data_IF_615126559392
#
_entry.id   IF_615126559392
#
_cell.length_a   1.000
_cell.length_b   1.000
_cell.length_c   1.000
_cell.angle_alpha   90.00
_cell.angle_beta   90.00
_cell.angle_gamma   90.00
#
_symmetry.space_group_name_H-M   'P 1'
#
loop_
_entity.id
_entity.type
_entity.pdbx_description
1 polymer ?
#
# COMPACT_ATOMS: atom_id res chain seq x y z
N UNK A 1 32.04 -12.22 -12.46
CA UNK A 1 30.56 -12.74 -12.77
C UNK A 1 29.74 -11.76 -12.87
N UNK A 2 29.00 -11.49 -13.60
CA UNK A 2 28.22 -10.10 -13.74
C UNK A 2 26.85 -11.22 -13.83
N UNK A 3 25.74 -10.28 -12.71
CA UNK A 3 24.57 -10.51 -12.10
C UNK A 3 23.62 -9.35 -12.72
N UNK A 4 22.28 -9.69 -12.19
CA UNK A 4 21.17 -9.02 -13.44
C UNK A 4 21.25 -8.16 -12.08
N UNK A 5 21.02 -6.41 -12.03
CA UNK A 5 21.11 -5.09 -11.39
C UNK A 5 22.91 -4.65 -11.14
N UNK A 6 23.85 -5.10 -12.16
CA UNK A 6 24.83 -5.03 -12.42
C UNK A 6 24.97 -3.34 -13.48
N UNK A 7 25.83 -2.37 -12.79
CA UNK A 7 26.35 -1.74 -13.81
C UNK A 7 27.64 -1.98 -14.61
N UNK A 8 27.33 -1.98 -16.18
CA UNK A 8 28.53 -2.24 -16.54
C UNK A 8 28.92 -1.30 -18.25
N UNK A 9 30.10 -1.45 -18.16
CA UNK A 9 30.73 -0.71 -19.42
C UNK A 9 30.74 -1.86 -20.65
N UNK A 10 30.19 -1.30 -21.73
CA UNK A 10 29.66 -1.50 -22.89
C UNK A 10 30.50 -1.56 -24.46
N UNK A 11 31.74 -2.33 -24.72
CA UNK A 11 32.55 -1.57 -25.92
C UNK A 11 31.39 -0.74 -27.11
N UNK A 12 31.85 0.21 -27.83
CA UNK A 12 31.07 0.77 -28.59
C UNK A 12 32.05 0.60 -29.91
N UNK A 13 31.40 0.77 -31.04
CA UNK A 13 31.98 0.31 -32.60
C UNK A 13 33.13 1.39 -32.92
N UNK A 14 33.06 2.76 -32.37
CA UNK A 14 33.66 3.61 -33.21
C UNK A 14 34.82 4.16 -31.69
N UNK A 15 35.81 4.78 -31.81
CA UNK A 15 36.96 5.09 -30.91
C UNK A 15 36.26 6.09 -29.74
N UNK A 16 35.15 5.59 -29.60
CA UNK A 16 34.68 6.39 -28.45
C UNK A 16 34.41 5.71 -27.17
N UNK A 17 34.75 6.84 -25.89
CA UNK A 17 34.11 6.59 -24.54
C UNK A 17 33.09 4.97 -24.20
N UNK A 18 33.08 3.95 -23.39
CA UNK A 18 32.29 2.77 -23.23
C UNK A 18 31.07 3.54 -22.88
N UNK A 19 30.21 2.73 -23.48
CA UNK A 19 28.76 2.84 -22.98
C UNK A 19 28.57 2.91 -21.42
N UNK A 20 27.74 3.07 -20.66
CA UNK A 20 27.07 3.12 -19.19
C UNK A 20 25.48 2.12 -19.52
N UNK A 21 25.36 1.00 -19.23
CA UNK A 21 24.28 0.17 -18.89
C UNK A 21 23.85 -0.63 -17.63
N UNK A 22 22.73 -1.11 -17.11
CA UNK A 22 22.48 -1.60 -16.08
C UNK A 22 21.81 -2.74 -16.55
N UNK A 23 22.41 -3.96 -16.14
CA UNK A 23 21.51 -5.18 -16.43
C UNK A 23 20.29 -5.72 -16.09
N UNK A 24 19.49 -5.37 -16.51
CA UNK A 24 18.15 -6.17 -16.52
C UNK A 24 17.49 -7.73 -16.61
N UNK A 25 18.31 -8.32 -17.23
CA UNK A 25 18.20 -9.70 -17.27
C UNK A 25 19.15 -10.54 -18.64
N UNK A 26 19.79 -11.67 -17.87
CA UNK A 26 20.94 -12.62 -18.33
C UNK A 26 20.17 -13.75 -19.28
N UNK A 27 20.48 -14.10 -20.75
CA UNK A 27 20.12 -14.49 -21.15
C UNK A 27 20.81 -15.57 -21.57
N UNK A 28 20.68 -17.31 -21.46
CA UNK A 28 21.49 -17.79 -22.43
C UNK A 28 20.75 -18.64 -23.32
N UNK A 29 21.10 -18.34 -24.79
CA UNK A 29 20.35 -18.93 -25.57
C UNK A 29 21.11 -20.59 -25.82
N UNK A 30 20.08 -21.20 -26.54
CA UNK A 30 20.12 -22.77 -26.88
C UNK A 30 21.69 -23.04 -26.91
N UNK A 31 22.17 -21.97 -28.05
CA UNK A 31 23.55 -22.10 -28.85
C UNK A 31 24.89 -22.02 -27.58
N UNK A 32 24.19 -21.17 -26.52
CA UNK A 32 25.56 -21.82 -25.49
C UNK A 32 25.60 -20.10 -25.46
N UNK A 33 25.58 -19.12 -26.46
CA UNK A 33 25.97 -17.23 -26.13
C UNK A 33 25.11 -17.38 -25.24
N UNK A 34 25.43 -16.13 -24.27
CA UNK A 34 24.51 -15.71 -23.68
C UNK A 34 24.58 -13.92 -24.04
N UNK A 35 23.40 -13.72 -23.76
CA UNK A 35 22.61 -12.17 -24.16
C UNK A 35 22.03 -11.39 -23.05
N UNK A 36 22.21 -10.24 -23.12
CA UNK A 36 22.36 -9.21 -21.75
C UNK A 36 21.19 -8.26 -22.29
N UNK A 37 19.75 -8.04 -21.38
CA UNK A 37 19.10 -7.46 -21.94
C UNK A 37 19.09 -6.02 -20.99
N UNK A 38 19.56 -4.53 -21.44
CA UNK A 38 19.98 -4.08 -20.33
C UNK A 38 19.46 -2.91 -20.71
N UNK A 39 19.24 -1.84 -19.22
CA UNK A 39 19.25 -0.52 -19.49
C UNK A 39 19.91 0.83 -19.95
N UNK A 40 19.84 1.67 -20.54
CA UNK A 40 20.77 2.66 -21.44
C UNK A 40 20.94 3.80 -20.27
N UNK A 41 22.07 4.31 -20.22
CA UNK A 41 22.63 5.57 -19.68
C UNK A 41 23.61 6.03 -20.77
N UNK A 42 22.59 7.53 -20.60
CA UNK A 42 23.44 8.55 -21.82
C UNK A 42 24.32 9.58 -20.98
N UNK A 43 25.63 10.01 -21.10
CA UNK A 43 26.33 10.85 -21.12
C UNK A 43 25.47 12.21 -21.40
N UNK A 44 26.30 13.44 -20.82
CA UNK A 44 26.26 14.77 -21.18
C UNK A 44 26.13 15.28 -22.72
N UNK A 45 27.12 14.48 -23.42
CA UNK A 45 27.38 14.49 -24.73
C UNK A 45 26.06 14.05 -25.38
N UNK A 46 26.22 13.22 -25.22
CA UNK A 46 24.85 12.50 -26.50
C UNK A 46 23.26 12.92 -25.91
N UNK A 47 22.95 14.41 -25.11
CA UNK A 47 22.12 15.24 -24.86
C UNK A 47 22.23 16.30 -25.54
N UNK A 48 20.97 16.88 -25.69
CA UNK A 48 21.20 18.22 -26.45
C UNK A 48 21.26 19.53 -25.62
N UNK A 49 22.11 20.77 -25.98
CA UNK A 49 22.65 21.60 -25.15
C UNK A 49 21.59 22.20 -24.54
N UNK A 50 20.20 22.61 -25.55
CA UNK A 50 19.15 23.44 -24.67
C UNK A 50 18.70 22.59 -23.58
N UNK A 51 18.68 21.29 -23.62
CA UNK A 51 18.02 20.18 -22.41
C UNK A 51 19.23 20.19 -21.64
N UNK A 52 20.60 20.64 -21.50
CA UNK A 52 21.54 20.33 -20.92
C UNK A 52 21.34 21.84 -19.98
N UNK A 53 21.16 22.82 -20.56
CA UNK A 53 21.29 24.38 -19.97
C UNK A 53 19.78 24.35 -19.42
N UNK A 54 18.69 23.75 -19.47
CA UNK A 54 17.68 23.52 -18.53
C UNK A 54 18.06 22.93 -17.09
N UNK A 55 18.62 21.25 -17.01
CA UNK A 55 19.21 20.75 -16.77
C UNK A 55 20.42 21.32 -15.24
N UNK A 56 21.25 22.44 -16.01
CA UNK A 56 22.00 23.22 -15.61
C UNK A 56 21.53 24.16 -14.34
N UNK A 57 20.41 25.15 -15.14
CA UNK A 57 19.73 26.26 -14.23
C UNK A 57 18.51 25.85 -13.73
N UNK A 58 17.80 24.47 -13.98
CA UNK A 58 17.00 24.04 -13.04
C UNK A 58 17.19 24.45 -11.48
N UNK A 59 16.65 25.17 -10.97
CA UNK A 59 17.23 25.50 -9.11
C UNK A 59 17.24 23.72 -8.39
N UNK A 60 18.07 23.04 -8.41
CA UNK A 60 17.36 21.35 -7.76
C UNK A 60 17.80 22.06 -6.25
N UNK A 61 17.48 23.10 -5.96
CA UNK A 61 17.53 23.12 -4.52
C UNK A 61 16.48 23.25 -3.78
N UNK A 62 17.46 21.99 -2.61
CA UNK A 62 16.83 21.03 -1.77
C UNK A 62 16.13 22.02 -0.74
N UNK A 63 16.01 22.82 -0.76
CA UNK A 63 15.76 24.00 0.13
C UNK A 63 14.27 24.29 0.02
N UNK A 64 13.58 23.61 -0.88
CA UNK A 64 12.27 24.35 -1.27
C UNK A 64 11.17 22.74 -1.14
N UNK A 65 11.17 22.37 -0.21
CA UNK A 65 10.62 20.97 0.26
C UNK A 65 9.30 20.91 -0.38
N UNK A 66 8.83 21.95 -0.85
CA UNK A 66 6.69 22.25 -1.25
C UNK A 66 7.08 22.95 -2.72
N UNK A 67 6.33 22.56 -3.80
CA UNK A 67 5.43 23.03 -4.56
C UNK A 67 4.52 24.28 -4.16
N UNK A 68 4.60 25.24 -3.51
CA UNK A 68 3.71 25.87 -3.32
C UNK A 68 2.62 26.22 -4.84
N UNK A 69 1.76 26.44 -5.04
CA UNK A 69 0.98 25.83 -6.05
C UNK A 69 0.50 28.25 -6.24
N UNK A 70 1.97 28.40 -6.97
CA UNK A 70 1.43 30.02 -7.19
C UNK A 70 0.43 29.88 -8.83
N UNK A 71 -0.55 31.11 -8.31
CA UNK A 71 -1.85 31.03 -8.78
C UNK A 71 -1.01 31.55 -10.54
N UNK A 72 -2.14 30.00 -11.11
CA UNK A 72 -1.42 30.46 -12.63
C UNK A 72 -2.10 31.30 -13.46
N UNK A 73 -1.31 32.32 -13.69
CA UNK A 73 -1.85 33.23 -14.81
C UNK A 73 -2.76 32.02 -16.50
N UNK A 74 -3.71 32.38 -16.73
CA UNK A 74 -4.95 32.45 -17.78
C UNK A 74 -4.47 31.35 -18.97
N UNK A 75 -3.66 30.71 -19.38
CA UNK A 75 -3.34 30.22 -20.56
C UNK A 75 -2.50 28.53 -20.31
N UNK A 76 -3.53 27.94 -20.39
CA UNK A 76 -2.96 26.36 -21.21
C UNK A 76 -2.96 25.03 -19.97
N UNK A 77 -4.37 24.20 -20.95
CA UNK A 77 -3.61 22.52 -20.83
C UNK A 77 -4.02 21.69 -19.38
N UNK A 78 -4.97 20.80 -20.26
CA UNK A 78 -5.34 19.57 -19.24
C UNK A 78 -4.68 18.90 -18.81
N UNK A 79 -3.09 18.69 -18.98
CA UNK A 79 -2.75 17.88 -18.54
C UNK A 79 -1.47 17.99 -17.46
N UNK A 80 -1.60 17.16 -16.05
CA UNK A 80 -0.93 17.32 -15.35
C UNK A 80 0.76 17.00 -15.45
N UNK A 81 1.41 17.54 -16.36
CA UNK A 81 3.25 16.80 -16.52
C UNK A 81 4.14 18.15 -16.51
N UNK A 82 4.64 18.33 -15.77
CA UNK A 82 5.75 19.30 -15.77
C UNK A 82 6.54 19.34 -17.12
N UNK A 83 6.28 19.39 -18.16
CA UNK A 83 7.22 19.08 -19.09
C UNK A 83 7.86 20.30 -19.76
N UNK A 84 9.13 20.21 -19.48
CA UNK A 84 9.75 21.68 -19.66
C UNK A 84 10.74 21.49 -20.95
N UNK A 85 9.21 22.49 -21.84
CA UNK A 85 9.41 22.36 -23.39
C UNK A 85 10.10 23.85 -23.27
N UNK A 86 11.05 23.52 -24.24
CA UNK A 86 11.65 24.97 -24.18
C UNK A 86 10.73 25.63 -25.87
N UNK A 87 9.64 26.98 -25.29
CA UNK A 87 9.10 27.50 -26.26
C UNK A 87 10.12 29.33 -25.51
N UNK A 88 10.32 29.65 -26.90
CA UNK A 88 10.84 31.29 -25.68
C UNK A 88 9.91 31.79 -25.25
N UNK A 89 10.55 32.55 -24.13
CA UNK A 89 10.30 33.13 -24.05
C UNK A 89 10.88 34.81 -23.67
N UNK A 90 10.68 36.04 -24.02
CA UNK A 90 11.00 37.03 -24.07
C UNK A 90 11.24 37.36 -22.82
N UNK A 91 12.75 38.06 -22.07
CA UNK A 91 12.52 38.32 -20.20
C UNK A 91 12.44 39.73 -20.60
N UNK A 92 11.34 40.37 -20.25
CA UNK A 92 11.04 41.70 -19.90
C UNK A 92 12.39 41.80 -18.82
N UNK A 93 12.76 42.71 -18.59
CA UNK A 93 14.00 43.48 -17.43
C UNK A 93 13.23 44.34 -16.53
N UNK A 94 13.14 44.00 -14.92
CA UNK A 94 13.16 44.94 -14.13
C UNK A 94 14.22 44.98 -13.45
N UNK A 95 14.83 45.81 -13.66
CA UNK A 95 16.12 46.22 -12.72
C UNK A 95 16.34 46.81 -11.21
N UNK A 96 16.25 46.22 -10.36
CA UNK A 96 16.40 46.77 -9.46
C UNK A 96 17.88 46.08 -8.40
N UNK A 97 19.06 46.73 -8.37
CA UNK A 97 20.49 46.32 -8.74
C UNK A 97 20.82 46.29 -7.17
N UNK A 98 21.72 44.96 -7.05
CA UNK A 98 23.35 45.28 -6.48
C UNK A 98 24.01 45.39 -6.92
N UNK A 99 24.98 46.60 -6.89
CA UNK A 99 26.36 46.98 -7.83
C UNK A 99 27.89 46.09 -6.58
N UNK A 100 28.21 45.40 -7.50
CA UNK A 100 29.81 45.05 -7.28
C UNK A 100 30.63 45.16 -8.83
N UNK A 101 31.47 46.27 -8.77
CA UNK A 101 32.09 46.59 -9.94
C UNK A 101 33.59 45.53 -9.76
N UNK A 102 33.67 45.05 -10.61
CA UNK A 102 34.93 44.48 -11.61
C UNK A 102 35.19 43.77 -12.51
N UNK A 103 35.65 44.34 -13.85
CA UNK A 103 36.36 43.61 -15.07
C UNK A 103 35.32 43.13 -16.26
N UNK A 104 35.51 43.90 -17.02
CA UNK A 104 34.75 43.75 -18.63
C UNK A 104 35.35 42.59 -19.67
N UNK A 105 35.94 41.70 -18.97
CA UNK A 105 36.79 41.05 -19.82
C UNK A 105 36.51 39.38 -20.29
N UNK A 106 35.17 38.91 -19.08
CA UNK A 106 35.05 37.93 -19.02
C UNK A 106 33.71 37.32 -20.39
N UNK A 107 33.37 37.70 -21.04
CA UNK A 107 31.89 37.33 -21.14
C UNK A 107 31.70 35.87 -22.18
N UNK A 108 33.07 34.99 -22.42
CA UNK A 108 32.65 33.83 -22.74
C UNK A 108 32.64 32.53 -21.81
N UNK A 109 32.71 32.84 -20.46
CA UNK A 109 32.59 31.79 -19.19
C UNK A 109 31.35 31.35 -19.25
N UNK A 110 31.17 30.15 -19.97
CA UNK A 110 29.86 29.48 -19.69
C UNK A 110 30.18 28.74 -18.01
N UNK A 111 28.71 30.08 -17.19
CA UNK A 111 28.87 28.99 -16.06
C UNK A 111 27.92 28.08 -15.84
N UNK A 112 28.32 26.78 -15.64
CA UNK A 112 27.59 25.43 -15.64
C UNK A 112 26.48 25.09 -14.68
N UNK A 113 26.27 25.92 -13.52
CA UNK A 113 25.80 25.90 -12.04
C UNK A 113 26.17 25.05 -11.67
N UNK A 114 25.14 24.77 -10.13
CA UNK A 114 25.79 23.88 -9.52
C UNK A 114 24.92 22.74 -9.11
N UNK A 115 23.33 22.97 -10.06
CA UNK A 115 22.34 21.96 -9.86
C UNK A 115 22.76 20.33 -10.40
N UNK A 116 22.35 20.08 -9.47
CA UNK A 116 22.13 18.30 -10.00
C UNK A 116 23.69 17.57 -9.76
N UNK A 117 24.88 18.69 -9.10
CA UNK A 117 25.91 17.66 -8.37
C UNK A 117 25.71 17.46 -6.93
N UNK A 118 26.79 16.80 -6.16
CA UNK A 118 26.35 16.05 -5.00
C UNK A 118 26.78 17.05 -4.01
N UNK A 119 26.59 17.36 -2.52
CA UNK A 119 26.84 18.16 -1.56
C UNK A 119 28.21 18.42 -1.29
N UNK A 120 28.53 19.73 -1.48
CA UNK A 120 30.30 20.08 -1.31
C UNK A 120 30.92 20.67 -2.83
N UNK A 121 30.02 20.40 -3.89
CA UNK A 121 30.72 20.93 -5.07
C UNK A 121 31.22 22.76 -4.65
N UNK A 122 30.15 23.54 -4.25
CA UNK A 122 30.61 24.60 -3.84
C UNK A 122 31.88 25.44 -3.38
N UNK A 123 32.82 24.39 -2.50
CA UNK A 123 33.85 24.07 -2.36
C UNK A 123 35.38 23.78 -3.24
N UNK A 124 34.71 23.32 -4.59
CA UNK A 124 35.37 22.95 -5.62
C UNK A 124 36.34 24.22 -6.26
N UNK A 125 37.22 24.11 -7.23
CA UNK A 125 37.89 24.77 -8.10
C UNK A 125 37.20 24.30 -9.29
N UNK A 126 37.04 25.02 -10.32
CA UNK A 126 36.51 24.95 -11.41
C UNK A 126 36.94 23.72 -12.16
N UNK A 127 38.09 23.26 -12.09
CA UNK A 127 38.36 21.87 -13.34
C UNK A 127 37.80 20.63 -12.09
N UNK A 128 37.86 20.78 -11.18
CA UNK A 128 37.31 19.75 -10.14
C UNK A 128 35.93 19.90 -10.34
N UNK A 129 34.96 20.93 -10.33
CA UNK A 129 33.81 20.87 -10.44
C UNK A 129 33.56 20.37 -11.50
N UNK A 130 34.14 20.67 -12.98
CA UNK A 130 33.64 20.39 -14.46
C UNK A 130 34.29 18.71 -14.27
N UNK A 131 35.01 17.94 -13.62
CA UNK A 131 35.18 16.67 -13.52
C UNK A 131 34.32 15.70 -12.45
N UNK A 132 33.70 16.51 -11.85
CA UNK A 132 32.39 16.15 -10.90
C UNK A 132 31.08 16.03 -12.13
N UNK A 133 31.13 16.81 -12.86
CA UNK A 133 29.82 17.23 -13.69
C UNK A 133 29.97 15.69 -15.17
N UNK A 134 31.33 15.72 -15.78
CA UNK A 134 31.43 14.60 -16.35
C UNK A 134 31.20 13.26 -15.84
N UNK A 135 30.97 13.23 -14.92
CA UNK A 135 30.40 11.68 -13.94
C UNK A 135 28.80 11.49 -13.78
N UNK A 136 27.94 12.59 -14.66
CA UNK A 136 26.35 12.52 -14.49
C UNK A 136 26.14 11.93 -15.10
N UNK A 137 25.45 11.00 -15.54
CA UNK A 137 24.41 9.94 -16.62
C UNK A 137 22.95 10.07 -16.25
N UNK A 138 22.62 10.13 -17.16
CA UNK A 138 20.81 10.12 -17.54
C UNK A 138 20.12 8.66 -18.01
N UNK A 139 19.55 8.33 -17.17
CA UNK A 139 18.89 7.00 -17.07
C UNK A 139 17.90 7.41 -18.08
N UNK A 140 17.74 6.68 -19.42
CA UNK A 140 16.80 6.50 -20.03
C UNK A 140 16.08 4.86 -20.01
N UNK A 141 14.29 5.14 -20.28
CA UNK A 141 13.56 3.87 -19.61
C UNK A 141 14.03 2.94 -21.00
N UNK A 142 14.71 3.07 -22.27
CA UNK A 142 14.85 2.38 -22.85
C UNK A 142 15.52 0.97 -22.60
N UNK A 143 15.37 -0.01 -23.30
CA UNK A 143 15.87 -1.33 -23.25
C UNK A 143 16.15 -1.96 -24.67
N UNK A 144 17.44 -2.66 -24.23
CA UNK A 144 18.23 -2.80 -25.45
C UNK A 144 18.87 -4.64 -25.19
N UNK A 145 18.73 -5.45 -26.06
CA UNK A 145 19.44 -6.82 -25.96
C UNK A 145 20.30 -6.31 -26.91
N UNK A 146 21.62 -7.10 -26.37
CA UNK A 146 23.29 -7.25 -26.34
C UNK A 146 24.14 -8.51 -26.15
N UNK A 147 24.68 -8.70 -27.22
CA UNK A 147 25.85 -9.73 -26.36
C UNK A 147 26.58 -9.64 -25.27
N UNK A 148 26.46 -10.46 -24.66
CA UNK A 148 27.36 -9.91 -23.45
C UNK A 148 28.90 -10.47 -23.56
N UNK A 149 29.42 -10.74 -24.38
CA UNK A 149 30.39 -9.97 -25.23
C UNK A 149 30.91 -8.96 -25.02
N UNK A 150 30.22 -7.87 -25.57
CA UNK A 150 30.38 -6.24 -25.40
C UNK A 150 30.72 -6.04 -24.17
N UNK A 151 30.50 -6.17 -22.89
CA UNK A 151 30.64 -6.31 -21.77
C UNK A 151 32.48 -5.99 -21.34
N UNK A 152 32.76 -4.89 -21.04
CA UNK A 152 34.03 -4.83 -20.83
C UNK A 152 34.63 -4.70 -19.49
N UNK A 153 34.08 -3.92 -18.73
CA UNK A 153 33.98 -3.87 -17.08
C UNK A 153 32.82 -3.80 -16.14
N UNK A 154 32.43 -3.58 -15.37
CA UNK A 154 31.58 -3.15 -14.23
C UNK A 154 32.22 -2.24 -13.83
N UNK A 155 30.94 -1.09 -13.53
CA UNK A 155 31.06 0.60 -12.62
C UNK A 155 30.18 0.68 -11.75
N UNK A 156 30.15 1.76 -11.04
CA UNK A 156 29.17 1.78 -9.78
C UNK A 156 28.39 3.03 -10.16
N UNK A 157 26.87 2.74 -10.78
CA UNK A 157 26.11 3.97 -10.63
C UNK A 157 24.80 3.97 -9.58
N UNK A 158 25.17 5.10 -9.02
CA UNK A 158 23.35 5.57 -7.97
C UNK A 158 22.65 6.77 -7.99
N UNK A 159 21.80 6.55 -7.53
CA UNK A 159 20.66 7.67 -8.18
C UNK A 159 21.03 8.64 -6.96
N UNK A 160 21.33 9.95 -7.48
CA UNK A 160 21.73 10.83 -6.46
C UNK A 160 21.21 11.43 -5.37
N UNK A 161 21.36 10.73 -3.72
CA UNK A 161 20.61 11.42 -2.94
C UNK A 161 20.87 12.36 -2.25
N UNK A 162 20.23 13.05 -1.59
CA UNK A 162 20.34 14.46 -0.84
C UNK A 162 21.33 14.64 -0.55
N UNK A 163 21.47 13.38 0.18
CA UNK A 163 22.83 13.62 1.76
C UNK A 163 24.80 13.24 0.78
N UNK A 164 24.71 12.86 -0.70
CA UNK A 164 25.50 12.31 -0.85
C UNK A 164 26.82 13.40 -1.37
N UNK A 165 27.79 13.03 -0.87
CA UNK A 165 28.67 14.43 -1.23
C UNK A 165 29.64 14.14 -2.41
N UNK A 166 30.12 15.07 -2.48
CA UNK A 166 31.40 14.98 -3.92
C UNK A 166 32.40 13.43 -3.42
N UNK A 167 33.06 13.22 -2.33
CA UNK A 167 34.08 12.16 -2.18
C UNK A 167 33.07 10.55 -2.20
N UNK A 168 31.68 10.65 -2.32
CA UNK A 168 30.76 9.36 -3.10
C UNK A 168 31.79 9.03 -3.88
N UNK A 169 32.12 9.93 -4.52
CA UNK A 169 32.62 9.57 -6.13
C UNK A 169 33.74 10.00 -6.57
N UNK A 170 34.55 9.88 -5.56
CA UNK A 170 36.26 9.82 -5.92
C UNK A 170 36.01 8.41 -6.55
N UNK A 171 37.25 8.20 -7.66
CA UNK A 171 37.23 6.96 -8.50
C UNK A 171 36.70 7.26 -9.82
N UNK A 172 37.69 6.91 -11.02
CA UNK A 172 37.48 6.75 -11.97
C UNK A 172 35.98 6.05 -12.44
N UNK A 173 35.28 5.00 -11.79
CA UNK A 173 34.36 4.19 -11.95
C UNK A 173 33.14 4.27 -11.30
N UNK A 174 33.16 5.52 -11.14
CA UNK A 174 31.93 6.12 -10.26
C UNK A 174 31.38 6.88 -11.04
N UNK A 175 29.74 6.83 -11.19
CA UNK A 175 29.00 8.09 -11.53
C UNK A 175 27.73 8.14 -10.84
N UNK A 176 26.86 9.28 -11.15
CA UNK A 176 25.14 9.50 -10.53
C UNK A 176 24.89 9.89 -11.69
N UNK A 177 23.24 9.38 -11.24
CA UNK A 177 22.03 9.79 -11.86
C UNK A 177 20.89 10.64 -11.02
N UNK A 178 20.45 11.52 -11.60
CA UNK A 178 19.31 12.25 -10.94
C UNK A 178 17.83 12.11 -11.89
N UNK A 179 18.06 12.09 -13.14
CA UNK A 179 16.85 12.55 -14.19
C UNK A 179 17.10 11.44 -15.21
N UNK A 180 15.94 11.36 -15.41
CA UNK A 180 15.36 10.43 -16.25
C UNK A 180 15.10 11.13 -17.79
N UNK A 181 16.18 10.68 -19.32
CA UNK A 181 15.73 11.09 -20.51
C UNK A 181 15.20 10.40 -21.25
N UNK A 182 13.93 11.11 -21.44
CA UNK A 182 13.61 10.19 -22.61
C UNK A 182 14.09 10.81 -23.96
N UNK A 183 14.57 9.78 -25.34
CA UNK A 183 15.10 9.59 -26.04
C UNK A 183 14.22 10.27 -27.43
N UNK A 184 13.16 9.77 -26.82
CA UNK A 184 11.81 9.64 -28.01
C UNK A 184 11.07 11.08 -28.23
N UNK A 185 11.17 11.33 -26.76
CA UNK A 185 10.32 13.31 -27.03
C UNK A 185 11.16 14.19 -26.67
N UNK A 186 12.90 13.98 -26.61
CA UNK A 186 13.79 14.80 -26.16
C UNK A 186 13.65 15.28 -25.06
N UNK A 187 13.25 14.62 -23.69
CA UNK A 187 12.63 15.57 -22.38
C UNK A 187 13.44 15.14 -21.46
N UNK A 188 13.53 15.37 -19.97
CA UNK A 188 14.40 15.26 -19.16
C UNK A 188 13.33 15.33 -18.02
N UNK A 189 13.08 14.31 -17.36
CA UNK A 189 12.18 14.19 -15.90
C UNK A 189 12.95 13.71 -14.50
N UNK A 190 12.48 14.09 -13.85
CA UNK A 190 13.08 14.41 -12.43
C UNK A 190 12.71 12.48 -11.72
N UNK A 191 13.33 11.94 -11.61
CA UNK A 191 13.46 10.42 -10.64
C UNK A 191 12.72 10.16 -9.91
N UNK A 192 12.28 11.95 -9.31
CA UNK A 192 11.71 11.70 -7.19
C UNK A 192 10.18 11.82 -7.44
N UNK A 193 9.95 11.13 -7.00
CA UNK A 193 7.70 11.21 -6.22
C UNK A 193 8.56 12.61 -5.31
N UNK A 194 7.17 13.93 -5.46
CA UNK A 194 7.51 14.80 -4.94
C UNK A 194 5.89 14.73 -3.52
N UNK A 195 6.19 15.27 -2.84
CA UNK A 195 4.87 15.60 -2.04
C UNK A 195 4.41 16.71 -1.92
N UNK A 196 2.83 17.03 -2.17
CA UNK A 196 2.37 17.75 -2.08
C UNK A 196 1.67 19.06 -1.26
N UNK A 197 2.15 19.99 -0.93
CA UNK A 197 1.58 20.84 0.02
C UNK A 197 0.42 22.36 -0.74
N UNK A 198 -0.83 22.47 0.01
CA UNK A 198 -1.90 23.01 -0.40
C UNK A 198 -3.06 22.68 0.04
N UNK A 199 -4.39 23.41 -0.02
CA UNK A 199 -5.82 23.59 0.59
C UNK A 199 -6.47 22.03 -0.10
N UNK A 200 -5.76 21.67 -1.29
CA UNK A 200 -6.44 20.85 -2.24
C UNK A 200 -5.79 19.43 -2.00
N UNK A 201 -4.86 19.10 -1.33
CA UNK A 201 -3.88 18.05 -0.80
C UNK A 201 -4.12 18.00 0.45
N UNK A 202 -4.10 18.89 1.59
CA UNK A 202 -4.45 18.38 2.94
C UNK A 202 -5.62 18.28 3.72
N UNK A 203 -5.87 17.46 4.45
CA UNK A 203 -7.13 17.32 4.76
C UNK A 203 -7.77 18.16 6.22
N UNK A 204 -8.68 18.84 5.96
CA UNK A 204 -9.35 19.90 7.23
C UNK A 204 -9.25 19.25 8.41
N UNK A 205 -8.43 19.75 9.47
CA UNK A 205 -8.48 19.32 10.97
C UNK A 205 -9.88 19.99 11.27
N UNK A 206 -10.39 18.54 12.14
CA UNK A 206 -11.31 19.13 12.72
C UNK A 206 -11.25 20.03 14.38
N UNK A 207 -11.36 20.87 14.42
CA UNK A 207 -11.29 21.86 15.20
C UNK A 207 -11.46 21.37 16.78
N UNK A 208 -11.83 19.90 17.14
CA UNK A 208 -11.75 19.38 18.43
C UNK A 208 -11.20 17.86 18.46
N UNK A 209 -10.42 17.87 17.45
CA UNK A 209 -8.89 17.27 17.95
C UNK A 209 -8.06 18.15 18.78
N UNK A 210 -8.35 18.74 19.85
CA UNK A 210 -7.35 18.65 20.96
C UNK A 210 -6.70 17.49 21.37
N UNK A 211 -5.48 17.58 20.80
CA UNK A 211 -4.52 16.28 22.17
C UNK A 211 -4.61 17.03 23.15
N UNK A 212 -5.32 15.70 24.13
CA UNK A 212 -5.84 16.06 25.71
C UNK A 212 -4.46 16.13 26.38
N UNK A 213 -3.78 16.92 26.27
CA UNK A 213 -2.45 16.71 26.74
C UNK A 213 -2.57 17.83 28.09
N UNK A 214 -3.50 18.56 28.66
CA UNK A 214 -3.74 19.08 29.70
C UNK A 214 -4.68 18.17 30.78
N UNK A 215 -5.04 16.57 30.56
CA UNK A 215 -5.27 15.89 31.37
C UNK A 215 -4.20 15.23 32.44
N UNK A 216 -2.78 16.67 32.37
CA UNK A 216 -1.69 16.20 34.02
C UNK A 216 -1.81 17.59 34.45
N UNK A 217 -2.96 18.42 34.28
CA UNK A 217 -2.63 19.57 35.24
C UNK A 217 -4.06 19.66 35.90
N UNK A 218 -4.11 19.02 36.76
CA UNK A 218 -4.87 19.15 38.09
C UNK A 218 -6.47 19.54 37.97
N UNK A 219 -7.56 19.93 36.93
CA UNK A 219 -8.57 20.65 37.09
C UNK A 219 -9.81 19.53 36.01
N UNK A 220 -9.23 18.83 35.03
CA UNK A 220 -10.15 17.66 34.45
C UNK A 220 -10.49 16.93 34.96
N UNK A 221 -9.79 16.44 35.95
CA UNK A 221 -10.57 15.29 37.14
C UNK A 221 -11.38 15.63 37.57
N UNK A 222 -12.04 16.87 37.76
CA UNK A 222 -13.48 17.00 38.73
C UNK A 222 -14.17 16.61 38.30
N UNK A 223 -14.50 16.73 36.99
CA UNK A 223 -16.09 16.85 36.48
C UNK A 223 -16.43 15.06 36.08
N UNK A 224 -15.14 14.35 35.53
CA UNK A 224 -15.67 13.17 35.09
C UNK A 224 -15.43 12.49 36.69
N UNK A 225 -14.71 12.53 37.47
CA UNK A 225 -14.62 12.18 38.97
C UNK A 225 -15.74 11.90 40.10
N UNK A 226 -16.54 13.17 39.80
CA UNK A 226 -17.60 13.40 40.46
C UNK A 226 -19.06 12.18 39.46
N UNK A 227 -18.72 11.99 38.55
CA UNK A 227 -19.41 11.03 37.79
C UNK A 227 -19.10 9.47 37.81
N UNK A 228 -17.44 9.39 38.54
CA UNK A 228 -16.89 7.97 38.49
C UNK A 228 -16.63 7.32 39.84
N UNK A 229 -16.57 8.69 41.01
CA UNK A 229 -16.38 8.01 42.03
C UNK A 229 -17.62 8.55 43.01
N UNK A 230 -18.60 8.17 42.50
CA UNK A 230 -20.01 7.96 44.50
C UNK A 230 -20.26 6.42 43.78
N UNK A 231 -19.94 5.74 44.83
CA UNK A 231 -18.62 5.47 46.30
C UNK A 231 -18.27 3.99 45.87
N UNK A 232 -17.20 3.33 46.15
CA UNK A 232 -16.71 2.65 46.83
C UNK A 232 -14.91 2.74 47.76
N UNK A 233 -15.28 3.33 48.99
CA UNK A 233 -13.97 3.51 50.13
C UNK A 233 -13.74 2.28 50.63
N UNK A 234 -12.74 2.05 49.58
CA UNK A 234 -11.97 1.03 50.53
C UNK A 234 -11.51 1.48 51.76
N UNK A 235 -11.59 0.54 53.05
CA UNK A 235 -11.93 0.91 54.21
C UNK A 235 -11.32 -0.65 54.34
N UNK A 236 -9.60 -0.69 54.56
CA UNK A 236 -9.23 -1.90 55.66
C UNK A 236 -10.10 -2.12 56.46
N UNK A 237 -10.53 -2.48 57.69
CA UNK A 237 -10.46 -3.19 58.77
C UNK A 237 -11.10 -4.30 59.14
N UNK A 238 -10.63 -4.89 60.13
CA UNK A 238 -10.68 -6.57 60.30
C UNK A 238 -12.03 -6.77 60.99
N UNK A 239 -12.76 -7.95 60.89
CA UNK A 239 -13.60 -9.23 61.51
C UNK A 239 -15.19 -8.83 61.41
N UNK A 240 -16.16 -9.67 61.56
CA UNK A 240 -17.06 -9.89 61.62
C UNK A 240 -18.71 -9.69 60.86
N UNK A 241 -19.50 -10.72 61.00
CA UNK A 241 -20.40 -11.54 60.74
C UNK A 241 -21.44 -10.64 60.41
N UNK A 242 -22.46 -10.07 59.22
CA UNK A 242 -23.59 -10.58 59.01
C UNK A 242 -24.35 -10.82 57.50
N UNK A 243 -25.22 -11.41 57.67
CA UNK A 243 -26.22 -11.71 56.18
C UNK A 243 -26.23 -10.67 55.40
N UNK A 244 -26.75 -10.90 54.18
CA UNK A 244 -27.91 -10.37 53.56
C UNK A 244 -27.70 -9.91 51.90
N UNK A 245 -28.78 -10.85 50.77
CA UNK A 245 -28.53 -10.72 49.73
C UNK A 245 -28.96 -9.04 49.14
N UNK A 246 -28.23 -8.83 48.17
CA UNK A 246 -29.07 -8.06 47.06
C UNK A 246 -28.32 -8.13 45.44
N UNK A 247 -28.65 -8.81 44.54
CA UNK A 247 -28.51 -7.84 43.16
C UNK A 247 -27.64 -6.77 42.56
N UNK A 248 -26.41 -7.35 41.58
CA UNK A 248 -25.55 -6.40 40.77
C UNK A 248 -26.77 -6.36 39.90
N UNK A 249 -26.31 -4.98 39.73
CA UNK A 249 -26.20 -3.96 38.64
C UNK A 249 -25.63 -4.08 37.18
N UNK A 250 -26.68 -4.23 36.03
CA UNK A 250 -26.16 -4.32 34.80
C UNK A 250 -25.31 -3.76 34.50
N UNK A 251 -23.96 -3.50 34.53
CA UNK A 251 -23.30 -3.06 32.80
C UNK A 251 -23.84 -2.94 31.70
N UNK A 252 -24.47 -1.41 31.44
CA UNK A 252 -24.64 -0.83 29.96
C UNK A 252 -24.22 -1.51 29.07
N UNK A 253 -24.90 -2.19 28.30
CA UNK A 253 -24.50 -3.00 26.61
C UNK A 253 -24.32 -0.96 26.18
N UNK A 254 -22.90 -1.12 24.87
CA UNK A 254 -22.91 -0.30 23.74
C UNK A 254 -23.63 -0.33 23.33
N UNK A 255 -24.18 1.26 22.57
CA UNK A 255 -25.48 1.73 22.02
C UNK A 255 -24.75 1.80 20.78
N UNK A 256 -26.05 0.91 20.01
CA UNK A 256 -25.66 0.45 18.46
C UNK A 256 -25.78 2.09 18.11
N UNK A 257 -24.70 2.12 16.84
CA UNK A 257 -24.83 3.69 16.49
C UNK A 257 -25.59 3.06 14.78
N UNK A 258 -26.10 4.17 14.22
CA UNK A 258 -25.87 3.99 12.75
C UNK A 258 -25.29 3.48 12.02
N UNK A 259 -23.59 3.39 12.46
CA UNK A 259 -22.67 3.11 11.88
C UNK A 259 -22.06 1.69 12.21
N UNK A 260 -22.43 1.10 13.08
CA UNK A 260 -22.07 -0.07 13.65
C UNK A 260 -22.64 -0.93 14.55
N UNK A 261 -22.64 -2.14 14.32
CA UNK A 261 -23.63 -3.32 15.24
C UNK A 261 -22.88 -4.16 15.90
N UNK A 262 -23.19 -4.60 17.20
CA UNK A 262 -22.22 -5.46 17.75
C UNK A 262 -22.49 -6.85 17.44
N UNK A 263 -21.39 -7.15 16.83
CA UNK A 263 -21.53 -8.85 16.72
C UNK A 263 -21.08 -9.75 17.78
N UNK A 264 -20.02 -9.35 18.74
CA UNK A 264 -18.91 -10.16 19.34
C UNK A 264 -18.98 -9.37 20.74
N UNK A 265 -19.42 -9.09 21.74
CA UNK A 265 -18.66 -9.00 22.96
C UNK A 265 -17.29 -9.81 23.78
N UNK A 266 -16.54 -8.98 24.01
CA UNK A 266 -15.64 -9.65 24.56
C UNK A 266 -15.83 -10.47 26.30
N UNK A 267 -16.76 -9.45 27.09
CA UNK A 267 -16.89 -10.03 28.58
C UNK A 267 -18.06 -10.31 28.56
N UNK A 268 -18.05 -11.80 28.80
CA UNK A 268 -18.83 -12.46 29.14
C UNK A 268 -19.13 -13.55 30.10
N UNK A 269 -20.09 -14.03 30.05
CA UNK A 269 -19.91 -15.25 30.91
C UNK A 269 -19.33 -16.93 30.82
N UNK A 270 -19.64 -17.29 29.43
CA UNK A 270 -18.58 -17.89 29.23
C UNK A 270 -17.48 -18.36 29.09
N UNK A 271 -16.60 -19.50 29.45
CA UNK A 271 -15.26 -19.86 29.33
C UNK A 271 -14.80 -20.20 27.99
N UNK A 272 -13.59 -20.06 27.67
CA UNK A 272 -13.16 -20.41 26.54
C UNK A 272 -13.60 -22.33 26.03
N UNK A 273 -13.34 -22.48 27.16
CA UNK A 273 -13.56 -24.31 27.26
C UNK A 273 -15.53 -24.42 26.67
N UNK A 274 -16.03 -23.71 27.36
CA UNK A 274 -17.87 -23.50 26.91
C UNK A 274 -17.78 -23.14 25.43
N UNK A 275 -17.57 -21.87 25.09
CA UNK A 275 -17.09 -21.54 23.39
C UNK A 275 -16.47 -22.55 22.49
N UNK A 276 -15.86 -23.52 22.82
CA UNK A 276 -14.95 -24.47 22.01
C UNK A 276 -16.36 -25.73 22.34
N UNK A 277 -16.46 -26.03 23.47
CA UNK A 277 -17.80 -27.07 23.51
C UNK A 277 -19.20 -26.89 22.18
N UNK A 278 -19.79 -25.33 22.61
CA UNK A 278 -20.45 -25.07 21.60
C UNK A 278 -20.05 -25.09 20.18
N UNK A 279 -19.14 -24.38 19.97
CA UNK A 279 -18.65 -24.90 18.06
C UNK A 279 -18.50 -26.51 18.37
N UNK A 280 -18.23 -27.63 18.90
CA UNK A 280 -18.15 -28.53 18.69
C UNK A 280 -19.21 -28.93 18.34
N UNK A 281 -20.57 -28.39 19.09
CA UNK A 281 -22.57 -29.12 18.88
C UNK A 281 -22.84 -28.24 17.75
N UNK A 282 -22.18 -27.32 17.52
CA UNK A 282 -22.57 -26.31 16.05
C UNK A 282 -22.21 -27.49 14.67
N UNK A 283 -20.98 -27.78 15.09
CA UNK A 283 -20.28 -28.31 13.75
C UNK A 283 -21.08 -29.79 13.88
N UNK A 284 -21.18 -30.48 14.78
CA UNK A 284 -22.07 -31.64 14.53
C UNK A 284 -23.38 -31.44 14.27
N UNK A 285 -24.35 -30.55 14.41
CA UNK A 285 -25.35 -29.78 14.03
C UNK A 285 -25.09 -29.78 12.18
N UNK A 286 -24.34 -29.05 12.05
CA UNK A 286 -24.03 -29.12 10.44
C UNK A 286 -23.42 -30.20 9.90
N UNK A 287 -23.18 -31.27 10.27
CA UNK A 287 -23.11 -32.63 9.54
C UNK A 287 -24.59 -33.39 9.77
N UNK A 288 -25.10 -33.20 11.00
CA UNK A 288 -26.64 -34.05 10.74
C UNK A 288 -27.43 -32.99 10.01
N UNK A 289 -27.29 -31.76 9.58
CA UNK A 289 -28.23 -31.26 8.62
C UNK A 289 -27.77 -31.75 7.33
N UNK A 290 -26.99 -31.63 6.71
CA UNK A 290 -26.13 -31.91 5.42
C UNK A 290 -26.60 -33.22 4.86
N UNK A 291 -26.65 -34.56 6.30
CA UNK A 291 -26.76 -35.66 6.34
C UNK A 291 -28.63 -35.76 5.92
N UNK A 292 -29.21 -34.66 6.15
CA UNK A 292 -30.97 -34.77 5.91
C UNK A 292 -31.22 -34.17 4.19
N UNK A 293 -30.11 -32.97 4.26
CA UNK A 293 -30.86 -32.59 2.82
C UNK A 293 -29.76 -33.38 1.31
N UNK A 294 -30.79 -33.50 0.73
CA UNK A 294 -30.19 -34.57 -0.25
C UNK A 294 -29.64 -34.21 -1.36
N UNK A 295 -29.12 -32.32 -1.49
CA UNK A 295 -28.38 -31.79 -2.42
C UNK A 295 -27.00 -32.18 -1.90
N UNK A 296 -26.54 -31.78 -0.71
CA UNK A 296 -25.34 -32.17 0.19
C UNK A 296 -25.11 -33.04 0.26
N UNK A 297 -25.92 -34.39 0.02
CA UNK A 297 -25.75 -35.86 0.82
C UNK A 297 -25.24 -36.44 -1.06
N UNK A 298 -25.39 -35.72 -2.40
CA UNK A 298 -25.24 -35.79 -3.07
C UNK A 298 -23.36 -35.77 -3.63
N UNK A 299 -23.19 -34.41 -2.76
CA UNK A 299 -21.98 -33.41 -3.61
C UNK A 299 -21.01 -34.43 -2.40
N UNK A 300 -21.48 -34.53 -1.07
CA UNK A 300 -20.71 -34.94 0.38
C UNK A 300 -20.56 -36.33 0.56
N UNK A 301 -20.56 -37.67 -0.41
CA UNK A 301 -20.83 -38.46 -0.63
C UNK A 301 -19.90 -39.33 1.23
N UNK A 302 -19.05 -38.82 1.91
CA UNK A 302 -18.28 -39.57 3.03
C UNK A 302 -18.99 -38.77 4.17
N UNK A 303 -18.95 -39.33 5.27
CA UNK A 303 -19.14 -38.92 6.49
C UNK A 303 -17.68 -37.89 6.98
N UNK A 304 -16.41 -38.28 6.65
CA UNK A 304 -15.63 -37.39 6.71
C UNK A 304 -15.47 -36.24 5.87
N UNK A 305 -16.45 -35.81 4.71
CA UNK A 305 -16.25 -34.81 3.78
C UNK A 305 -17.27 -33.75 4.21
N UNK A 306 -18.15 -34.50 4.86
CA UNK A 306 -19.46 -33.72 5.63
C UNK A 306 -19.03 -32.86 6.88
N UNK A 307 -18.74 -33.79 7.51
CA UNK A 307 -17.81 -33.12 8.86
C UNK A 307 -16.89 -32.29 8.21
N UNK A 308 -15.71 -32.19 7.56
CA UNK A 308 -15.08 -31.06 6.80
C UNK A 308 -15.76 -30.02 6.34
N UNK A 309 -16.72 -30.24 5.86
CA UNK A 309 -18.09 -28.87 4.95
C UNK A 309 -18.19 -28.28 6.24
N UNK A 310 -18.76 -28.83 7.21
CA UNK A 310 -19.81 -28.29 8.89
C UNK A 310 -18.62 -27.53 9.51
N UNK A 311 -17.82 -27.83 9.36
CA UNK A 311 -16.38 -27.37 9.88
C UNK A 311 -15.67 -26.29 9.37
N UNK A 312 -16.16 -25.78 8.41
CA UNK A 312 -15.86 -24.15 7.63
C UNK A 312 -15.96 -23.12 8.83
N UNK A 313 -15.19 -22.51 8.39
CA UNK A 313 -15.56 -20.95 9.13
C UNK A 313 -17.00 -20.63 9.06
N UNK A 314 -17.66 -20.36 8.09
CA UNK A 314 -19.19 -20.01 8.11
C UNK A 314 -19.96 -20.57 9.40
N UNK A 315 -19.73 -21.96 9.31
CA UNK A 315 -20.66 -22.34 10.41
C UNK A 315 -19.79 -22.19 11.77
N UNK A 316 -18.28 -21.82 11.70
CA UNK A 316 -17.96 -21.20 13.16
C UNK A 316 -18.88 -19.66 13.69
N UNK A 317 -18.24 -18.64 12.27
CA UNK A 317 -18.69 -17.30 12.71
C UNK A 317 -20.12 -17.86 13.31
N UNK A 318 -20.66 -18.26 11.76
CA UNK A 318 -22.69 -18.43 12.54
C UNK A 318 -22.84 -18.93 14.11
N UNK A 319 -21.93 -19.53 14.46
CA UNK A 319 -22.52 -20.25 15.83
C UNK A 319 -21.86 -19.13 16.62
N UNK A 320 -21.06 -18.16 16.65
CA UNK A 320 -20.92 -17.31 17.47
C UNK A 320 -21.34 -16.06 17.16
N UNK A 321 -22.17 -15.65 16.18
CA UNK A 321 -23.14 -15.19 16.09
C UNK A 321 -24.20 -15.27 16.93
N UNK A 322 -24.87 -16.92 16.97
CA UNK A 322 -25.61 -17.28 17.70
C UNK A 322 -25.67 -17.12 18.91
N UNK A 323 -24.37 -16.95 19.70
CA UNK A 323 -23.94 -17.01 20.91
C UNK A 323 -24.00 -15.43 21.65
N UNK A 324 -23.97 -14.90 20.14
CA UNK A 324 -23.65 -12.94 20.81
C UNK A 324 -25.26 -13.15 20.97
N UNK A 325 -26.08 -13.37 20.09
CA UNK A 325 -27.32 -13.20 19.90
C UNK A 325 -28.41 -13.76 21.08
N UNK A 326 -28.03 -14.87 21.64
CA UNK A 326 -28.48 -15.88 22.60
C UNK A 326 -27.76 -14.92 24.03
N UNK A 327 -27.64 -13.70 24.22
CA UNK A 327 -27.32 -13.17 25.26
C UNK A 327 -25.98 -14.29 25.85
N UNK A 328 -24.67 -15.04 25.53
CA UNK A 328 -24.05 -15.85 25.69
C UNK A 328 -24.61 -16.88 26.61
N UNK A 329 -26.41 -17.00 26.31
CA UNK A 329 -26.84 -18.72 27.17
C UNK A 329 -26.47 -19.47 26.22
N UNK A 330 -26.04 -20.29 26.55
CA UNK A 330 -25.83 -21.85 25.50
C UNK A 330 -26.66 -22.27 25.82
N UNK A 331 -28.05 -22.42 26.59
CA UNK A 331 -29.17 -23.30 26.12
C UNK A 331 -29.79 -22.84 25.41
N UNK A 332 -29.63 -21.48 25.30
CA UNK A 332 -30.69 -20.56 24.12
C UNK A 332 -30.58 -20.69 22.72
N UNK A 333 -28.84 -20.69 22.55
CA UNK A 333 -27.86 -21.05 21.33
C UNK A 333 -27.92 -22.26 20.77
N UNK A 334 -28.24 -22.95 21.48
CA UNK A 334 -28.45 -24.38 21.11
C UNK A 334 -29.52 -24.31 20.54
N UNK A 335 -30.76 -23.65 20.78
CA UNK A 335 -32.03 -23.76 20.28
C UNK A 335 -32.24 -23.24 19.32
N UNK A 336 -31.11 -22.40 18.90
CA UNK A 336 -31.34 -21.53 17.88
C UNK A 336 -30.36 -22.42 16.55
N UNK A 337 -29.76 -23.56 16.99
CA UNK A 337 -29.30 -24.30 16.29
C UNK A 337 -30.27 -25.17 15.36
N UNK A 338 -31.22 -25.64 16.42
CA UNK A 338 -32.10 -26.38 15.82
C UNK A 338 -33.92 -25.55 15.96
N UNK A 339 -33.96 -24.69 15.39
CA UNK A 339 -35.06 -23.42 15.24
C UNK A 339 -36.80 -24.88 14.96
N UNK A 340 -37.46 -24.54 15.92
CA UNK A 340 -39.38 -25.22 15.04
C UNK A 340 -39.00 -24.91 13.70
N UNK A 341 -40.17 -25.15 13.40
CA UNK A 341 -40.82 -25.78 11.56
C UNK A 341 -41.55 -24.53 11.59
N UNK A 342 -41.73 -23.26 12.45
CA UNK A 342 -42.01 -21.60 11.71
C UNK A 342 -40.87 -20.94 11.93
N UNK A 343 -40.39 -20.45 10.21
CA UNK A 343 -39.43 -19.74 9.92
C UNK A 343 -39.69 -17.80 11.18
N UNK A 344 -40.69 -18.11 11.73
CA UNK A 344 -40.90 -16.25 12.79
C UNK A 344 -40.13 -16.71 13.94
N UNK A 345 -39.67 -18.24 14.20
CA UNK A 345 -39.38 -17.81 15.82
C UNK A 345 -37.35 -18.17 15.63
N UNK A 346 -37.10 -17.97 14.52
CA UNK A 346 -35.45 -18.32 14.08
C UNK A 346 -35.04 -17.34 14.13
N UNK A 347 -34.14 -16.25 14.99
CA UNK A 347 -33.12 -15.17 14.53
C UNK A 347 -33.01 -14.81 13.41
N UNK A 348 -33.25 -14.16 12.62
CA UNK A 348 -32.82 -13.58 11.68
C UNK A 348 -32.04 -12.52 11.81
N UNK A 349 -31.65 -11.74 12.73
CA UNK A 349 -30.51 -11.05 12.53
C UNK A 349 -29.19 -11.44 12.42
N UNK A 350 -28.84 -12.98 13.29
CA UNK A 350 -27.77 -13.83 12.91
C UNK A 350 -27.47 -13.53 11.00
N UNK A 351 -28.60 -14.11 10.28
CA UNK A 351 -27.86 -14.22 9.11
C UNK A 351 -27.55 -12.68 8.67
N UNK A 352 -28.38 -11.88 8.67
CA UNK A 352 -28.16 -10.54 8.60
C UNK A 352 -26.55 -10.18 8.98
N UNK A 353 -26.15 -10.14 10.34
CA UNK A 353 -24.76 -10.33 10.63
C UNK A 353 -23.32 -11.19 9.94
N UNK A 354 -24.24 -12.66 9.85
CA UNK A 354 -23.03 -13.07 8.93
C UNK A 354 -23.42 -13.10 7.42
N UNK A 355 -23.95 -12.28 6.50
CA UNK A 355 -24.44 -12.39 5.16
C UNK A 355 -24.46 -13.54 4.69
N UNK A 356 -24.63 -14.53 4.97
CA UNK A 356 -24.61 -15.88 4.63
C UNK A 356 -26.64 -16.29 4.58
N UNK A 357 -26.55 -17.25 3.38
CA UNK A 357 -27.96 -17.79 3.39
C UNK A 357 -27.95 -18.97 4.36
N UNK A 358 -28.88 -19.06 5.42
CA UNK A 358 -29.10 -20.29 6.04
C UNK A 358 -30.44 -20.61 5.69
N UNK A 359 -30.09 -22.12 5.50
CA UNK A 359 -32.06 -22.59 4.65
C UNK A 359 -32.61 -23.37 6.42
N UNK A 360 -33.30 -22.55 6.61
CA UNK A 360 -34.57 -23.22 7.83
C UNK A 360 -35.53 -23.74 7.58
N UNK A 361 -35.47 -25.41 7.08
CA UNK A 361 -36.54 -26.00 6.59
C UNK A 361 -37.40 -26.58 8.01
N UNK A 362 -37.16 -26.14 8.88
CA UNK A 362 -37.80 -26.71 10.18
C UNK A 362 -36.69 -28.01 10.26
N UNK A 363 -35.80 -27.92 12.12
CA UNK A 363 -35.17 -28.46 11.90
C UNK A 363 -33.33 -28.35 11.84
N UNK A 364 -32.07 -28.60 12.01
CA UNK A 364 -31.06 -28.79 12.13
C UNK A 364 -30.16 -27.45 11.69
N UNK A 365 -29.76 -26.15 11.78
CA UNK A 365 -29.81 -25.10 10.75
C UNK A 365 -27.99 -25.65 9.33
N UNK A 366 -28.42 -24.87 8.34
CA UNK A 366 -27.68 -25.71 6.94
C UNK A 366 -26.86 -24.52 6.78
N UNK A 367 -25.66 -24.22 7.40
CA UNK A 367 -25.33 -22.83 6.66
C UNK A 367 -23.61 -23.29 5.31
N UNK A 368 -23.81 -22.72 4.79
CA UNK A 368 -23.15 -23.02 3.40
C UNK A 368 -22.22 -21.78 2.42
N UNK A 369 -21.09 -21.73 2.56
CA UNK A 369 -20.30 -20.55 1.81
C UNK A 369 -20.49 -21.06 0.40
N UNK A 370 -19.89 -20.04 -0.71
CA UNK A 370 -20.26 -20.18 -2.07
C UNK A 370 -19.55 -21.45 -2.54
N UNK A 371 -18.28 -22.00 -1.87
CA UNK A 371 -17.62 -23.49 -2.58
C UNK A 371 -18.38 -24.39 -2.16
N UNK A 372 -19.02 -24.68 -1.35
CA UNK A 372 -20.17 -25.56 -1.17
C UNK A 372 -21.58 -25.37 -1.93
N UNK A 373 -21.98 -24.48 -1.87
CA UNK A 373 -23.14 -23.95 -2.28
C UNK A 373 -23.30 -24.23 -3.95
N UNK A 374 -21.95 -23.90 -4.75
CA UNK A 374 -22.15 -23.89 -6.12
C UNK A 374 -21.47 -25.37 -6.69
N UNK A 375 -23.24 -25.54 -7.65
CA UNK A 375 -23.33 -26.45 -8.58
C UNK A 375 -21.91 -27.60 -9.13
N UNK A 376 -21.87 -28.42 -9.08
CA UNK A 376 -20.90 -29.02 -10.07
C UNK A 376 -20.37 -28.34 -11.46
N UNK A 377 -21.84 -28.24 -11.94
CA UNK A 377 -21.64 -27.01 -13.43
C UNK A 377 -20.95 -25.91 -13.15
N UNK A 378 -21.46 -25.55 -12.19
CA UNK A 378 -21.09 -23.76 -11.90
C UNK A 378 -19.48 -23.59 -11.43
N UNK A 379 -19.10 -24.98 -10.87
CA UNK A 379 -17.48 -25.17 -10.49
C UNK A 379 -16.66 -25.43 -11.92
N UNK A 380 -16.96 -26.10 -12.32
CA UNK A 380 -16.69 -25.90 -14.04
C UNK A 380 -16.54 -25.12 -14.71
N UNK A 381 -17.65 -24.53 -15.13
CA UNK A 381 -17.89 -22.97 -15.87
C UNK A 381 -16.56 -21.77 -14.89
N UNK A 382 -16.20 -22.09 -13.81
CA UNK A 382 -15.84 -21.04 -13.18
C UNK A 382 -14.37 -21.47 -13.63
N UNK A 383 -13.79 -23.01 -13.46
CA UNK A 383 -12.48 -23.28 -13.95
C UNK A 383 -12.05 -22.94 -15.72
N UNK A 384 -13.29 -23.03 -16.22
CA UNK A 384 -12.52 -23.44 -18.02
C UNK A 384 -12.67 -21.41 -17.79
N UNK A 385 -13.57 -20.28 -17.18
CA UNK A 385 -13.52 -19.08 -17.76
C UNK A 385 -12.05 -18.57 -16.84
N UNK A 386 -11.81 -19.38 -15.80
CA UNK A 386 -10.49 -19.14 -15.21
C UNK A 386 -9.22 -19.08 -16.01
N UNK A 387 -9.22 -19.98 -16.45
CA UNK A 387 -7.88 -20.70 -18.04
C UNK A 387 -8.19 -19.48 -19.11
N UNK A 388 -9.21 -19.18 -19.34
CA UNK A 388 -9.72 -18.76 -20.48
C UNK A 388 -9.32 -16.98 -20.10
N UNK A 389 -9.71 -16.33 -19.22
CA UNK A 389 -9.59 -14.83 -18.88
C UNK A 389 -8.92 -14.91 -17.62
N UNK A 390 -8.30 -15.51 -16.89
CA UNK A 390 -6.81 -15.35 -15.85
C UNK A 390 -7.80 -15.07 -15.12
N UNK A 391 -7.63 -13.51 -13.87
CA UNK A 391 -8.06 -13.14 -12.70
C UNK A 391 -9.03 -12.18 -12.95
N UNK A 392 -8.97 -11.95 -14.40
CA UNK A 392 -10.75 -10.95 -14.68
C UNK A 392 -11.66 -11.23 -14.10
N UNK A 393 -12.16 -11.40 -13.14
CA UNK A 393 -13.62 -11.44 -12.88
C UNK A 393 -14.63 -10.55 -12.43
N UNK A 394 -14.56 -9.78 -13.56
CA UNK A 394 -15.34 -9.11 -14.04
C UNK A 394 -16.33 -9.55 -15.70
N UNK A 395 -15.09 -10.30 -16.29
CA UNK A 395 -15.52 -10.70 -17.69
C UNK A 395 -15.82 -12.28 -17.18
N UNK A 396 -15.06 -12.95 -16.28
CA UNK A 396 -15.68 -14.00 -15.82
C UNK A 396 -17.15 -14.55 -15.36
N UNK A 397 -17.44 -13.21 -14.67
CA UNK A 397 -18.88 -13.16 -14.02
C UNK A 397 -19.38 -12.43 -15.35
N UNK A 398 -19.02 -12.22 -16.36
CA UNK A 398 -20.73 -11.47 -17.41
C UNK A 398 -21.17 -13.03 -18.56
N UNK A 399 -19.73 -13.46 -18.66
CA UNK A 399 -19.96 -14.34 -19.89
C UNK A 399 -19.69 -15.84 -18.92
N UNK A 400 -19.60 -16.47 -17.91
CA UNK A 400 -19.41 -17.47 -17.47
C UNK A 400 -20.89 -17.97 -16.71
N UNK A 401 -20.66 -17.07 -15.36
CA UNK A 401 -21.49 -17.30 -14.28
C UNK A 401 -22.61 -16.15 -14.01
N UNK A 402 -23.62 -16.29 -14.68
CA UNK A 402 -24.81 -15.48 -14.17
C UNK A 402 -25.10 -16.22 -13.21
N UNK A 403 -25.04 -15.44 -12.17
CA UNK A 403 -26.15 -15.53 -10.79
C UNK A 403 -27.02 -14.26 -11.06
#
# INVERSE_FOLDING_TARGET
MYKVGDYVYFETPENTPYQIRRIEDLNKTPSGQVEARVTLFYRRRDISAALLKIADQAERRFDEYYEVDKPKSDKYGLTGHTVANGADSKIEHDEAGHKICSREDDEDRIDWGVAGLPLGVEELNDDQRHRVRQRELFLSRQVETLPATLIRGKCQVTLLSEIETVSSYDGEDKFFYSLVYDPSQMTLLADKGAIRVGEKYQADVPDSMECDDNRENGDGWVIVANMLFTEDKLMIDDEEEHSGSNVRVAQRAPLETEREVLVYHPHHSLTDRDMDQFLIVARAVGTFSRALDTSSSTKLPSLHMTAAAASRDVTLLHAMALLHQADYDIGQAVKYLVPPPNKNYYPLEADKTTGHNTVSLGGPILCRDQIEEWSAAEANLFEDALEKYGKDFSDVRVDFVRI
#
